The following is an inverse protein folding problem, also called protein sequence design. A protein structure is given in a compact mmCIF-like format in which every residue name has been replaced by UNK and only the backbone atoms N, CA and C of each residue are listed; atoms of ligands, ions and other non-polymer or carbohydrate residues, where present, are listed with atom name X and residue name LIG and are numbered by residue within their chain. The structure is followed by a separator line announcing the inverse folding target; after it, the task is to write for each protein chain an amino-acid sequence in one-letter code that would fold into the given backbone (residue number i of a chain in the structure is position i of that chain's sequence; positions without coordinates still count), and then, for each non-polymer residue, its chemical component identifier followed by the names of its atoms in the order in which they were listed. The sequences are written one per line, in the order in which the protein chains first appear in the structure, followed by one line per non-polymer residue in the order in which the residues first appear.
data_IF_654371310877
#
_entry.id   IF_654371310877
#
_cell.length_a   1.000
_cell.length_b   1.000
_cell.length_c   1.000
_cell.angle_alpha   90.00
_cell.angle_beta   90.00
_cell.angle_gamma   90.00
#
_symmetry.space_group_name_H-M   'P 1'
#
loop_
_entity.id
_entity.type
_entity.pdbx_description
1 polymer ?
#
# COMPACT_ATOMS: atom_id res chain seq x y z
N UNK A 1 -5.03 19.81 0.09
CA UNK A 1 -4.02 19.50 0.97
C UNK A 1 -2.71 19.35 0.23
N UNK A 2 -2.89 19.40 -1.15
CA UNK A 2 -1.82 19.08 -1.95
C UNK A 2 -0.31 19.91 -1.94
N UNK A 3 0.76 18.68 -1.86
CA UNK A 3 2.13 18.87 -1.54
C UNK A 3 2.65 19.28 -0.25
N UNK A 4 2.17 19.30 0.88
CA UNK A 4 2.75 18.97 2.15
C UNK A 4 2.98 17.37 2.32
N UNK A 5 2.84 16.45 1.90
CA UNK A 5 3.42 14.97 1.98
C UNK A 5 4.73 14.69 1.05
N UNK A 6 5.10 15.83 0.13
CA UNK A 6 5.93 15.20 -1.12
C UNK A 6 7.25 16.79 -0.19
N UNK A 7 8.08 16.23 -0.22
CA UNK A 7 9.80 16.56 0.03
C UNK A 7 10.62 16.79 -0.69
N UNK A 8 10.73 17.63 -1.09
CA UNK A 8 11.72 18.19 -2.75
C UNK A 8 12.67 18.39 -2.50
N UNK A 9 13.72 19.02 -1.78
CA UNK A 9 14.22 19.12 -1.07
C UNK A 9 15.02 17.80 -0.75
N UNK A 10 16.55 18.09 -1.41
CA UNK A 10 17.04 16.50 -1.23
C UNK A 10 17.43 16.92 0.37
N UNK A 11 17.26 15.45 1.03
CA UNK A 11 17.27 15.48 2.46
C UNK A 11 18.56 14.29 2.39
N UNK A 12 19.61 14.52 3.64
CA UNK A 12 20.94 14.10 3.64
C UNK A 12 20.39 12.92 4.86
N UNK A 13 19.75 11.61 4.55
CA UNK A 13 19.34 10.25 5.45
C UNK A 13 20.94 9.38 5.28
N UNK A 14 22.40 9.38 5.04
CA UNK A 14 23.20 9.01 4.97
C UNK A 14 23.71 8.19 6.12
N UNK A 15 23.14 9.10 7.19
CA UNK A 15 23.09 8.38 8.57
C UNK A 15 22.31 7.49 9.16
N UNK A 16 21.58 6.97 8.49
CA UNK A 16 20.54 6.05 8.39
C UNK A 16 21.04 4.50 8.32
N UNK A 17 20.65 3.84 9.53
CA UNK A 17 20.92 1.70 9.03
C UNK A 17 20.45 1.72 8.24
N UNK A 18 20.45 1.45 6.95
CA UNK A 18 19.53 1.11 5.92
C UNK A 18 19.23 -0.97 5.65
N UNK A 19 20.38 -1.00 6.51
CA UNK A 19 20.93 -2.82 6.95
C UNK A 19 19.63 -3.17 7.63
N UNK A 20 18.88 -2.52 8.47
CA UNK A 20 17.71 -3.63 8.96
C UNK A 20 16.48 -3.82 7.95
N UNK A 21 17.04 -5.23 7.91
CA UNK A 21 15.71 -6.09 7.16
C UNK A 21 14.78 -6.17 7.91
N UNK A 22 14.22 -5.36 8.80
CA UNK A 22 13.22 -5.30 9.69
C UNK A 22 11.71 -6.24 8.90
N UNK A 23 11.59 -7.25 9.35
CA UNK A 23 10.47 -7.81 8.46
C UNK A 23 9.73 -7.69 9.87
N UNK A 24 8.40 -6.70 9.81
CA UNK A 24 6.84 -6.74 9.90
C UNK A 24 6.67 -8.17 10.18
N UNK A 25 6.45 -8.81 11.37
CA UNK A 25 6.33 -9.77 11.32
C UNK A 25 7.03 -11.23 11.00
N UNK A 26 8.33 -10.98 10.64
CA UNK A 26 8.97 -12.43 10.42
C UNK A 26 9.28 -13.27 9.20
N UNK A 27 8.51 -12.40 8.35
CA UNK A 27 9.22 -12.47 6.97
C UNK A 27 10.27 -11.66 6.33
N UNK A 28 10.86 -12.18 5.88
CA UNK A 28 12.52 -11.23 5.16
C UNK A 28 11.42 -10.15 4.38
N UNK A 29 11.77 -9.31 4.43
CA UNK A 29 11.40 -7.54 3.79
C UNK A 29 12.10 -7.83 2.48
N UNK A 30 11.56 -7.13 1.30
CA UNK A 30 12.51 -7.23 0.11
C UNK A 30 13.26 -6.16 0.14
N UNK A 31 12.43 -5.09 0.87
CA UNK A 31 12.44 -3.67 0.55
C UNK A 31 13.68 -3.47 2.10
N UNK A 32 14.80 -2.40 1.53
CA UNK A 32 15.78 -1.95 2.50
C UNK A 32 14.85 -1.10 3.97
N UNK A 33 14.80 -1.08 4.99
CA UNK A 33 13.70 -0.39 5.93
C UNK A 33 14.82 0.41 6.85
N UNK A 34 14.77 1.94 7.29
CA UNK A 34 15.55 2.62 8.27
C UNK A 34 14.44 2.73 9.15
N UNK A 35 14.91 3.60 10.76
CA UNK A 35 13.95 4.37 11.33
C UNK A 35 14.58 4.78 12.75
N UNK A 36 14.12 5.79 12.95
CA UNK A 36 14.47 7.31 13.90
C UNK A 36 13.49 7.40 15.15
N UNK A 37 13.76 8.00 15.59
CA UNK A 37 13.43 8.02 17.10
C UNK A 37 12.70 6.95 17.93
N UNK A 38 11.87 7.38 19.04
CA UNK A 38 11.61 5.99 19.98
C UNK A 38 9.92 6.55 20.11
N UNK A 39 9.16 5.45 20.71
CA UNK A 39 7.74 5.61 21.37
C UNK A 39 6.79 6.19 19.73
N UNK A 40 5.84 7.22 20.19
CA UNK A 40 5.03 7.61 19.59
C UNK A 40 5.69 8.71 18.36
N UNK A 41 6.79 9.20 18.52
CA UNK A 41 7.98 9.74 17.32
C UNK A 41 8.15 8.67 16.62
N UNK A 42 8.35 7.72 16.94
CA UNK A 42 8.81 6.25 15.83
C UNK A 42 8.70 6.64 14.17
N UNK A 43 9.29 7.34 13.27
CA UNK A 43 9.48 7.11 12.38
C UNK A 43 10.24 6.06 11.67
N UNK A 44 9.38 5.09 10.41
CA UNK A 44 10.18 4.70 9.58
C UNK A 44 10.00 5.08 7.52
N UNK A 45 11.61 4.37 7.72
CA UNK A 45 11.66 4.77 6.59
C UNK A 45 11.98 3.63 5.29
N UNK A 46 11.50 3.78 4.23
CA UNK A 46 11.09 2.67 3.68
C UNK A 46 11.74 2.92 1.67
N UNK A 47 13.02 2.17 1.71
CA UNK A 47 13.37 2.39 0.14
C UNK A 47 12.28 1.60 -0.99
N UNK A 48 12.42 2.24 -2.39
CA UNK A 48 11.91 1.36 -3.22
C UNK A 48 12.60 -0.32 -3.55
N UNK A 49 12.59 -0.57 -4.26
CA UNK A 49 13.49 -2.09 -4.78
C UNK A 49 14.85 -2.08 -4.96
N UNK A 50 15.80 -2.43 -4.21
CA UNK A 50 17.11 -1.97 -4.42
C UNK A 50 17.62 -3.39 -5.10
N UNK A 51 18.49 -3.73 -5.85
CA UNK A 51 19.25 -4.96 -6.56
C UNK A 51 20.50 -5.44 -6.41
N UNK A 52 20.77 -4.81 -5.87
CA UNK A 52 22.07 -4.08 -4.91
C UNK A 52 23.11 -3.23 -5.86
N UNK A 53 22.72 -2.85 -6.93
CA UNK A 53 23.36 -1.61 -7.96
C UNK A 53 22.62 -0.23 -8.20
N UNK A 54 21.42 -0.75 -7.98
CA UNK A 54 20.47 0.01 -8.41
C UNK A 54 18.80 0.66 -7.96
N UNK A 55 18.79 1.46 -7.49
CA UNK A 55 17.14 2.07 -7.04
C UNK A 55 16.56 2.49 -8.02
N UNK A 56 15.60 1.77 -8.35
CA UNK A 56 14.96 1.93 -9.43
C UNK A 56 13.24 0.84 -9.22
N UNK A 57 12.43 1.76 -9.08
CA UNK A 57 11.10 1.39 -9.04
C UNK A 57 10.17 2.17 -8.30
N UNK A 58 8.88 1.96 -8.68
CA UNK A 58 7.35 3.15 -8.73
C UNK A 58 6.90 2.87 -7.20
N UNK A 59 7.47 2.04 -6.19
CA UNK A 59 6.69 1.45 -5.41
C UNK A 59 6.55 2.62 -4.06
N UNK A 60 7.47 3.58 -3.74
CA UNK A 60 7.34 4.32 -2.93
C UNK A 60 6.24 5.70 -3.38
N UNK A 61 5.86 5.79 -4.68
CA UNK A 61 5.19 6.97 -4.78
C UNK A 61 3.67 5.91 -5.22
N UNK A 62 3.53 4.62 -5.29
CA UNK A 62 2.53 4.19 -5.31
C UNK A 62 1.92 4.20 -3.85
N UNK A 63 3.14 3.63 -3.08
CA UNK A 63 2.34 3.95 -1.49
C UNK A 63 1.43 5.28 -1.12
N UNK A 64 2.72 6.73 -1.65
CA UNK A 64 1.79 7.79 -1.41
C UNK A 64 0.53 7.71 -2.25
N UNK A 65 0.15 7.42 -3.31
CA UNK A 65 -1.10 7.38 -4.68
C UNK A 65 -1.85 6.68 -3.69
N UNK A 66 -2.13 5.75 -2.92
CA UNK A 66 -2.88 4.44 -2.58
C UNK A 66 -3.62 5.43 -1.31
N UNK A 67 -2.19 6.44 -0.59
CA UNK A 67 -2.59 6.94 0.70
C UNK A 67 -3.26 8.17 0.05
N UNK A 68 -3.18 8.79 -0.84
CA UNK A 68 -4.28 9.93 -0.94
C UNK A 68 -5.93 9.27 -1.98
N UNK A 69 -5.14 8.37 -2.54
CA UNK A 69 -7.08 7.85 -3.03
C UNK A 69 -7.63 7.50 -1.69
N UNK A 70 -6.63 6.35 -0.58
CA UNK A 70 -7.78 6.30 0.44
C UNK A 70 -8.07 7.47 1.25
N UNK A 71 -7.82 8.92 1.12
CA UNK A 71 -8.40 9.88 1.87
C UNK A 71 -9.22 10.37 1.29
N UNK A 72 -9.32 10.51 -0.37
CA UNK A 72 -10.37 10.86 -1.10
C UNK A 72 -11.41 9.92 -0.98
N UNK A 73 -11.41 8.82 -0.43
CA UNK A 73 -12.21 7.82 -0.58
C UNK A 73 -12.74 7.80 1.29
N UNK A 74 -12.23 8.21 1.76
CA UNK A 74 -12.15 8.15 3.41
C UNK A 74 -12.12 7.23 4.00
N UNK A 75 -11.27 6.50 3.88
CA UNK A 75 -10.87 4.75 4.23
C UNK A 75 -9.88 5.52 5.04
N UNK A 76 -9.40 4.49 6.13
CA UNK A 76 -8.20 4.67 7.12
C UNK A 76 -7.02 3.86 6.94
N UNK A 77 -6.10 4.49 6.74
CA UNK A 77 -4.76 4.04 6.47
C UNK A 77 -4.19 4.86 6.72
N UNK A 78 -2.82 4.08 6.58
CA UNK A 78 -1.16 4.88 7.12
C UNK A 78 -0.70 5.61 5.62
N UNK A 79 -0.78 7.00 6.67
CA UNK A 79 -0.09 7.99 5.96
C UNK A 79 1.76 7.73 5.33
N UNK A 80 1.97 8.30 4.27
CA UNK A 80 2.76 7.96 3.53
C UNK A 80 3.30 9.81 3.32
N UNK A 81 4.44 10.17 3.28
CA UNK A 81 5.35 11.10 2.64
C UNK A 81 6.43 10.47 1.75
N UNK A 82 6.60 10.76 1.08
CA UNK A 82 7.58 11.24 -0.34
C UNK A 82 8.32 11.82 0.12
N UNK A 83 9.73 11.21 -0.18
CA UNK A 83 10.78 12.15 0.04
C UNK A 83 12.45 12.12 -0.82
N UNK A 84 12.58 13.20 -0.92
CA UNK A 84 13.84 12.93 -1.93
C UNK A 84 15.04 13.05 -1.22
N UNK A 85 15.78 12.21 -1.55
CA UNK A 85 17.16 12.22 -0.32
C UNK A 85 18.25 11.02 -0.65
N UNK A 86 18.72 11.18 -0.15
CA UNK A 86 20.66 11.04 -0.69
C UNK A 86 20.67 10.23 0.80
N UNK A 87 20.99 8.77 0.81
CA UNK A 87 21.03 7.00 1.67
C UNK A 87 22.67 6.71 0.94
N UNK A 88 23.17 5.93 2.10
CA UNK A 88 24.08 5.09 2.00
C UNK A 88 23.97 3.55 2.03
N UNK A 89 24.15 2.98 1.14
CA UNK A 89 23.51 1.74 1.40
C UNK A 89 25.12 0.82 0.79
N UNK A 90 25.64 -0.19 1.74
CA UNK A 90 26.92 -0.80 1.29
C UNK A 90 28.30 -0.36 1.16
N UNK A 91 28.44 1.37 1.59
CA UNK A 91 29.32 2.21 1.44
C UNK A 91 28.73 2.62 -0.17
N UNK A 92 27.78 2.65 -0.75
CA UNK A 92 27.66 3.92 -1.61
C UNK A 92 26.89 4.51 -1.58
N UNK A 93 26.85 5.72 -2.28
CA UNK A 93 25.73 6.60 -1.87
C UNK A 93 25.17 6.63 -3.03
N UNK A 94 23.40 6.93 -2.96
CA UNK A 94 22.47 7.25 -3.81
C UNK A 94 21.76 8.40 -3.69
N UNK A 95 20.95 8.62 -4.72
CA UNK A 95 20.34 10.15 -4.49
C UNK A 95 18.75 8.93 -5.34
N UNK A 96 17.86 9.35 -4.33
CA UNK A 96 16.45 8.84 -4.21
C UNK A 96 15.16 9.31 -4.04
N UNK A 97 14.26 8.47 -4.59
CA UNK A 97 12.88 8.98 -3.74
C UNK A 97 12.87 8.10 -2.78
N UNK A 98 12.20 7.97 -1.61
CA UNK A 98 11.68 7.12 -0.48
C UNK A 98 10.24 7.64 0.55
N UNK A 99 9.72 6.69 0.70
CA UNK A 99 8.88 6.82 1.44
C UNK A 99 9.30 7.10 3.39
N UNK A 100 8.35 7.77 3.83
CA UNK A 100 8.33 7.45 5.45
C UNK A 100 6.73 7.48 5.94
N UNK A 101 6.64 6.89 7.12
CA UNK A 101 5.52 6.76 7.85
C UNK A 101 5.83 6.91 9.23
N UNK A 102 4.50 7.62 9.87
CA UNK A 102 4.74 7.27 11.58
C UNK A 102 3.97 6.29 12.08
N UNK A 103 4.41 5.35 12.83
CA UNK A 103 3.92 4.04 13.84
C UNK A 103 2.48 4.21 13.84
N UNK A 104 1.83 3.92 13.39
CA UNK A 104 0.24 3.57 13.81
C UNK A 104 -0.46 3.05 14.98
N UNK A 105 0.17 1.81 15.65
CA UNK A 105 0.17 1.89 16.79
C UNK A 105 0.06 2.54 17.92
N UNK A 106 -1.00 2.32 19.05
CA UNK A 106 -1.25 3.49 20.27
C UNK A 106 -0.37 2.73 21.35
N UNK A 107 -0.02 3.05 22.30
CA UNK A 107 0.43 2.80 23.73
C UNK A 107 0.05 1.34 24.33
N UNK A 108 1.10 0.10 23.81
CA UNK A 108 0.46 -1.22 24.86
C UNK A 108 0.17 -2.17 23.56
N UNK A 109 -0.58 -1.44 22.69
CA UNK A 109 -0.75 -2.48 21.33
C UNK A 109 0.43 -3.20 20.42
N UNK A 110 0.42 -4.56 20.82
CA UNK A 110 1.03 -5.57 20.07
C UNK A 110 0.44 -5.75 18.71
N UNK A 111 1.21 -5.98 17.78
CA UNK A 111 1.17 -6.61 15.96
C UNK A 111 1.05 -7.83 16.04
N UNK A 112 0.22 -8.39 15.39
CA UNK A 112 0.58 -9.65 14.21
C UNK A 112 0.51 -9.63 13.28
N UNK A 113 0.75 -10.53 12.04
CA UNK A 113 0.29 -10.59 10.69
C UNK A 113 -1.13 -11.36 10.80
N UNK A 114 -2.02 -11.30 10.10
CA UNK A 114 -3.43 -11.50 9.98
C UNK A 114 -2.90 -13.35 9.91
N UNK A 115 -1.85 -13.90 8.99
CA UNK A 115 -1.85 -15.09 9.02
C UNK A 115 -1.43 -15.70 10.23
N UNK A 116 -0.32 -15.12 10.95
CA UNK A 116 -0.28 -15.46 12.08
C UNK A 116 -1.41 -15.15 13.10
N UNK A 117 -2.59 -14.53 13.41
CA UNK A 117 -3.15 -14.63 14.18
C UNK A 117 -4.17 -15.55 13.67
N UNK A 118 -4.50 -15.97 12.36
CA UNK A 118 -5.52 -16.75 11.65
C UNK A 118 -4.88 -18.10 12.43
N UNK A 119 -3.56 -18.62 12.56
CA UNK A 119 -3.27 -19.58 12.93
C UNK A 119 -3.60 -20.25 14.14
N UNK A 120 -3.62 -18.92 14.98
CA UNK A 120 -3.56 -18.95 16.48
C UNK A 120 -5.10 -19.47 16.88
N UNK A 121 -6.36 -18.58 15.63
CA UNK A 121 -7.14 -18.46 16.86
C UNK A 121 -8.54 -19.16 15.85
N UNK A 122 -8.11 -19.36 14.51
CA UNK A 122 -8.93 -20.34 13.74
C UNK A 122 -9.68 -21.32 14.39
N UNK A 123 -11.12 -21.77 13.66
CA UNK A 123 -11.87 -22.70 14.02
C UNK A 123 -11.21 -24.59 12.61
N UNK A 124 -11.47 -25.14 13.41
CA UNK A 124 -11.47 -26.04 12.19
C UNK A 124 -12.23 -26.03 11.04
N UNK A 125 -11.64 -25.91 9.87
CA UNK A 125 -12.12 -25.82 8.82
C UNK A 125 -12.21 -24.58 8.12
N UNK A 126 -11.78 -23.67 8.70
CA UNK A 126 -12.74 -22.01 8.88
C UNK A 126 -12.21 -21.66 7.61
N UNK A 127 -12.30 -20.58 6.75
CA UNK A 127 -11.52 -20.15 5.54
C UNK A 127 -10.88 -18.64 6.34
N UNK A 128 -10.22 -17.96 5.83
CA UNK A 128 -9.91 -16.51 6.28
C UNK A 128 -10.53 -16.07 5.97
N UNK A 129 -12.09 -15.75 4.75
CA UNK A 129 -12.61 -14.68 4.98
C UNK A 129 -14.12 -14.63 5.76
N UNK A 130 -14.24 -16.06 6.61
CA UNK A 130 -15.30 -16.13 7.39
C UNK A 130 -14.51 -15.88 8.95
N UNK A 131 -13.39 -16.42 8.79
CA UNK A 131 -12.30 -16.03 10.15
C UNK A 131 -12.75 -14.78 10.06
N UNK A 132 -12.43 -13.38 8.80
CA UNK A 132 -12.49 -11.83 9.28
C UNK A 132 -14.12 -11.38 9.42
N UNK A 133 -14.80 -12.68 9.06
CA UNK A 133 -16.62 -11.96 9.27
C UNK A 133 -16.26 -12.23 10.84
N UNK A 134 -16.15 -13.43 11.10
CA UNK A 134 -16.21 -14.01 12.89
C UNK A 134 -16.09 -12.90 13.93
N UNK A 135 -14.64 -12.37 13.25
CA UNK A 135 -14.40 -11.00 14.10
C UNK A 135 -15.00 -9.70 13.78
N UNK A 136 -15.62 -9.34 13.32
CA UNK A 136 -16.29 -8.08 12.73
C UNK A 136 -15.52 -7.38 11.98
N UNK A 137 -14.49 -8.20 10.82
CA UNK A 137 -13.46 -6.95 9.99
C UNK A 137 -13.81 -7.19 8.91
N UNK A 138 -15.20 -7.92 8.09
CA UNK A 138 -15.76 -8.06 7.21
C UNK A 138 -15.50 -6.30 6.16
N UNK A 139 -16.02 -5.35 6.66
CA UNK A 139 -15.49 -3.81 6.29
C UNK A 139 -14.39 -3.41 5.66
N UNK A 140 -13.44 -4.04 6.94
CA UNK A 140 -12.05 -3.50 7.12
C UNK A 140 -11.48 -4.33 5.49
N UNK A 141 -11.52 -5.56 5.42
CA UNK A 141 -11.37 -5.93 4.25
C UNK A 141 -12.24 -6.17 3.01
N UNK A 142 -12.72 -5.39 3.18
CA UNK A 142 -13.76 -5.00 1.63
C UNK A 142 -13.63 -3.25 1.85
N UNK A 143 -13.05 -2.81 2.32
CA UNK A 143 -12.13 -1.62 1.52
C UNK A 143 -10.49 -1.87 1.40
N UNK A 144 -10.15 -2.94 1.60
CA UNK A 144 -9.02 -2.64 1.25
C UNK A 144 -8.94 -3.85 -0.02
N UNK A 145 -9.85 -4.55 -0.34
CA UNK A 145 -9.79 -5.28 -1.45
C UNK A 145 -10.39 -4.26 -3.11
N UNK A 146 -11.44 -3.14 -1.99
CA UNK A 146 -11.63 -2.22 -3.29
C UNK A 146 -9.84 -1.56 -3.56
N UNK A 147 -9.33 -1.01 -2.59
CA UNK A 147 -8.12 -0.57 -2.80
C UNK A 147 -6.82 -0.95 -3.74
N UNK A 148 -6.86 -2.65 -3.84
CA UNK A 148 -6.23 -3.15 -4.02
C UNK A 148 -6.47 -3.57 -5.58
N UNK A 149 -7.76 -3.35 -5.59
CA UNK A 149 -8.64 -3.25 -7.28
C UNK A 149 -7.85 -2.01 -8.22
N UNK A 150 -8.23 -1.06 -7.18
CA UNK A 150 -8.15 0.22 -7.76
C UNK A 150 -6.65 0.43 -8.13
N UNK A 151 -5.69 0.18 -7.20
CA UNK A 151 -4.55 0.46 -7.53
C UNK A 151 -3.54 -0.57 -8.03
N UNK A 152 -4.62 -2.41 -8.34
CA UNK A 152 -4.00 -3.01 -9.45
C UNK A 152 -2.67 -4.11 -8.04
N UNK A 153 -3.06 -4.08 -7.20
CA UNK A 153 -2.26 -4.31 -6.05
C UNK A 153 -1.95 -5.81 -6.66
N UNK A 154 -0.64 -6.24 -6.21
CA UNK A 154 -0.47 -7.73 -6.72
C UNK A 154 0.04 -8.42 -5.24
N UNK A 155 0.42 -7.63 -4.03
CA UNK A 155 0.61 -8.48 -2.96
C UNK A 155 0.16 -8.53 -2.15
N UNK A 156 -1.15 -8.79 -1.37
CA UNK A 156 -1.77 -8.78 -0.20
C UNK A 156 -1.69 -10.00 0.49
N UNK A 157 -0.75 -10.45 0.83
CA UNK A 157 -0.34 -11.43 1.33
C UNK A 157 -0.82 -11.33 3.04
N UNK A 158 -0.32 -12.51 3.71
CA UNK A 158 -1.16 -12.45 5.43
C UNK A 158 -0.09 -11.65 6.26
N UNK A 159 1.28 -11.09 5.77
CA UNK A 159 2.21 -10.14 6.15
C UNK A 159 1.67 -8.71 5.92
N UNK A 160 1.05 -8.93 4.93
CA UNK A 160 0.73 -6.88 4.18
C UNK A 160 -0.30 -7.11 5.28
N UNK A 161 -1.15 -7.55 5.99
CA UNK A 161 -2.83 -7.10 6.97
C UNK A 161 -1.67 -7.29 8.30
N UNK A 162 -2.02 -6.30 9.33
CA UNK A 162 -1.78 -6.87 10.53
C UNK A 162 -2.52 -6.62 11.40
N UNK A 163 -3.15 -7.52 12.48
CA UNK A 163 -3.86 -7.71 13.32
C UNK A 163 -3.20 -6.36 15.01
N UNK A 164 -3.96 -5.79 15.32
CA UNK A 164 -3.56 -5.13 16.61
C UNK A 164 -4.06 -5.65 17.80
N UNK A 165 -3.70 -6.55 18.66
CA UNK A 165 -3.82 -6.66 19.91
C UNK A 165 -3.68 -5.18 21.14
N UNK A 166 -4.62 -4.83 21.88
CA UNK A 166 -4.52 -3.95 22.75
C UNK A 166 -4.23 -4.52 24.07
N UNK A 167 -4.20 -4.18 25.34
CA UNK A 167 -3.73 -4.23 26.69
C UNK A 167 -5.28 -4.92 27.19
N UNK A 168 -6.57 -4.30 26.37
CA UNK A 168 -8.07 -4.94 27.27
C UNK A 168 -7.61 -6.13 26.61
N UNK A 169 -7.63 -6.90 25.73
CA UNK A 169 -7.67 -8.03 24.84
C UNK A 169 -8.77 -7.76 23.73
N UNK A 170 -9.00 -6.49 23.32
CA UNK A 170 -9.48 -6.44 22.14
C UNK A 170 -8.55 -6.57 21.16
N UNK A 171 -9.62 -6.76 19.79
CA UNK A 171 -8.47 -7.03 18.38
C UNK A 171 -9.23 -6.25 17.36
N UNK A 172 -8.09 -5.36 16.43
CA UNK A 172 -8.73 -4.54 15.42
C UNK A 172 -7.66 -5.05 14.39
N UNK A 173 -8.39 -4.68 13.11
CA UNK A 173 -7.31 -4.35 11.96
C UNK A 173 -6.55 -3.00 11.95
N UNK A 174 -4.72 -3.42 11.68
CA UNK A 174 -4.51 -1.89 11.46
C UNK A 174 -4.90 -1.24 10.00
N UNK A 175 -4.39 0.05 9.96
CA UNK A 175 -5.07 0.78 8.67
C UNK A 175 -3.96 0.18 7.70
N UNK A 176 -4.97 -0.08 6.48
CA UNK A 176 -4.33 -0.11 5.18
C UNK A 176 -2.64 0.18 4.94
N UNK A 177 -1.92 -0.31 4.95
CA UNK A 177 -0.49 -0.17 4.02
C UNK A 177 -0.30 -1.20 3.10
N UNK A 178 1.08 -1.18 3.03
CA UNK A 178 1.94 -1.65 2.01
C UNK A 178 1.63 -1.82 1.01
N UNK A 179 1.08 -1.20 -0.31
CA UNK A 179 0.49 -1.43 -1.85
C UNK A 179 1.46 -0.25 -2.48
N UNK A 180 2.48 -0.53 -2.07
CA UNK A 180 3.50 -0.16 -3.36
C UNK A 180 3.75 -1.19 -4.36
N UNK A 181 3.52 -2.70 -4.24
CA UNK A 181 3.59 -3.46 -5.41
C UNK A 181 2.65 -3.62 -6.52
N UNK A 182 1.90 -1.88 -7.03
CA UNK A 182 0.89 -2.11 -7.42
C UNK A 182 0.73 -1.31 -8.80
N UNK A 183 0.06 -0.73 -9.48
CA UNK A 183 -0.09 -0.16 -10.61
C UNK A 183 1.07 -0.29 -11.49
N UNK A 184 2.28 0.48 -12.22
CA UNK A 184 3.25 0.20 -12.77
C UNK A 184 4.61 -0.31 -12.39
N UNK A 185 4.43 -0.69 -11.13
CA UNK A 185 5.75 -0.88 -10.32
C UNK A 185 6.59 -2.08 -11.17
N UNK A 186 5.74 -2.81 -11.70
CA UNK A 186 6.56 -4.58 -12.24
C UNK A 186 6.80 -4.18 -13.79
N UNK A 187 6.52 -3.09 -14.17
CA UNK A 187 7.22 -2.19 -15.40
C UNK A 187 7.99 -1.50 -15.16
N UNK A 188 8.52 -0.76 -14.35
CA UNK A 188 9.38 0.43 -14.27
C UNK A 188 10.43 0.96 -14.98
N UNK A 189 10.31 1.67 -15.64
CA UNK A 189 11.80 1.69 -16.35
C UNK A 189 11.02 1.36 -18.16
N UNK A 190 10.39 0.80 -18.30
CA UNK A 190 9.92 0.05 -19.20
C UNK A 190 8.61 0.91 -19.79
N UNK A 191 9.04 2.10 -20.91
CA UNK A 191 8.27 3.10 -21.02
C UNK A 191 6.78 2.25 -22.42
N UNK A 192 7.50 1.50 -23.30
CA UNK A 192 6.60 0.76 -24.37
C UNK A 192 5.64 -0.50 -23.49
N UNK A 193 5.84 -0.88 -22.33
CA UNK A 193 4.85 -1.64 -22.14
C UNK A 193 3.65 -1.03 -21.22
N UNK A 194 4.57 -0.19 -20.50
CA UNK A 194 3.65 0.98 -19.74
C UNK A 194 2.82 1.71 -20.45
N UNK A 195 3.17 1.90 -21.66
CA UNK A 195 2.18 2.47 -22.55
C UNK A 195 1.06 1.42 -23.20
N UNK A 196 1.42 0.04 -23.47
CA UNK A 196 0.46 -1.11 -23.99
C UNK A 196 -0.23 -1.74 -22.48
N UNK A 197 -0.09 -1.03 -21.58
CA UNK A 197 -0.61 -1.92 -20.28
C UNK A 197 -2.08 -1.64 -20.66
N UNK A 198 -3.26 -2.66 -20.42
CA UNK A 198 -4.53 -2.73 -20.07
C UNK A 198 -4.67 -2.28 -18.87
N UNK A 199 -5.63 -0.93 -18.41
CA UNK A 199 -6.51 -0.37 -17.11
C UNK A 199 -6.68 -1.52 -16.16
N UNK A 200 -7.68 -2.50 -17.70
CA UNK A 200 -8.77 -3.42 -16.62
C UNK A 200 -8.09 -4.62 -16.80
N UNK A 201 -6.96 -4.98 -17.06
CA UNK A 201 -6.27 -6.28 -16.69
C UNK A 201 -6.08 -6.90 -15.23
N UNK A 202 -6.83 -7.80 -15.41
CA UNK A 202 -7.20 -8.52 -13.83
C UNK A 202 -5.92 -9.09 -14.02
N UNK A 203 -5.35 -8.52 -13.03
CA UNK A 203 -3.58 -8.73 -12.94
C UNK A 203 -3.54 -9.85 -11.63
N UNK A 204 -2.87 -10.95 -11.57
CA UNK A 204 -3.17 -11.78 -10.74
C UNK A 204 -2.26 -11.11 -9.38
N UNK A 205 -2.94 -11.42 -8.28
CA UNK A 205 -3.06 -10.86 -6.55
C UNK A 205 -1.92 -12.10 -5.71
N UNK A 206 -1.39 -11.79 -5.74
CA UNK A 206 -1.21 -13.01 -3.77
C UNK A 206 -2.22 -12.10 -2.59
N UNK A 207 -3.30 -12.86 -2.64
CA UNK A 207 -4.57 -12.36 -1.69
C UNK A 207 -4.74 -13.25 -0.52
N UNK A 208 -4.26 -13.10 0.77
CA UNK A 208 -4.38 -14.00 1.97
C UNK A 208 -6.14 -14.33 1.99
N UNK A 209 -6.78 -13.51 1.99
CA UNK A 209 -7.86 -13.41 1.94
C UNK A 209 -9.03 -14.15 1.14
N UNK A 210 -8.93 -13.43 0.14
CA UNK A 210 -9.37 -13.90 -1.07
C UNK A 210 -8.98 -15.05 -2.28
N UNK A 211 -9.10 -14.71 -3.43
CA UNK A 211 -8.95 -14.90 -4.42
C UNK A 211 -7.31 -14.92 -5.41
N UNK A 212 -6.98 -15.22 -6.60
CA UNK A 212 -5.65 -13.93 -7.24
C UNK A 212 -6.22 -13.55 -8.21
N UNK A 213 -7.48 -12.94 -8.34
CA UNK A 213 -8.36 -12.18 -9.40
C UNK A 213 -8.40 -11.01 -8.35
N UNK A 214 -8.13 -10.06 -8.95
CA UNK A 214 -8.58 -8.42 -8.19
C UNK A 214 -10.28 -8.69 -8.41
N UNK A 215 -10.61 -8.68 -9.72
CA UNK A 215 -12.41 -8.49 -9.80
C UNK A 215 -13.06 -9.20 -9.06
N UNK A 216 -12.93 -10.62 -9.33
CA UNK A 216 -13.40 -11.85 -8.17
C UNK A 216 -13.33 -11.64 -6.89
N UNK A 217 -12.08 -10.31 -6.39
CA UNK A 217 -12.33 -10.21 -4.57
C UNK A 217 -13.33 -8.97 -4.42
N UNK A 218 -13.49 -8.02 -5.71
CA UNK A 218 -13.90 -7.19 -5.67
C UNK A 218 -15.31 -7.44 -5.45
N UNK A 219 -16.03 -8.00 -6.23
CA UNK A 219 -17.27 -8.91 -6.57
C UNK A 219 -17.44 -9.78 -5.22
N UNK A 220 -16.61 -10.23 -4.66
CA UNK A 220 -17.17 -10.93 -3.46
C UNK A 220 -17.83 -9.87 -2.56
N UNK A 221 -17.19 -8.59 -2.18
CA UNK A 221 -16.85 -7.50 -1.47
C UNK A 221 -17.97 -6.78 -1.54
N UNK A 222 -18.40 -6.43 -3.11
CA UNK A 222 -19.09 -5.08 -3.80
C UNK A 222 -20.87 -5.36 -3.51
N UNK A 223 -21.49 -4.46 -3.14
CA UNK A 223 -20.88 -2.60 -2.61
C UNK A 223 -19.79 -2.66 -1.48
N UNK A 224 -19.26 -2.04 -1.61
CA UNK A 224 -18.29 -1.61 0.07
C UNK A 224 -18.88 -0.02 0.69
N UNK A 225 -19.37 -0.41 1.78
CA UNK A 225 -19.84 0.42 2.53
C UNK A 225 -19.05 1.91 3.37
N UNK A 226 -19.47 2.73 3.50
CA UNK A 226 -19.15 3.86 4.06
C UNK A 226 -17.34 4.15 3.02
N UNK A 227 -17.82 4.30 1.99
CA UNK A 227 -16.66 5.26 0.80
C UNK A 227 -17.00 5.70 0.31
N UNK A 228 -16.31 7.25 -0.34
CA UNK A 228 -16.85 8.18 -1.27
C UNK A 228 -16.68 8.12 -2.01
N UNK A 229 -17.72 8.95 -3.39
CA UNK A 229 -17.57 8.62 -4.40
C UNK A 229 -16.63 9.59 -5.18
N UNK A 230 -16.09 8.88 -6.67
CA UNK A 230 -14.88 9.58 -6.72
C UNK A 230 -15.36 10.17 -8.02
N UNK A 231 -15.11 11.77 -8.31
CA UNK A 231 -15.37 11.99 -9.51
C UNK A 231 -13.99 12.07 -10.36
N UNK A 232 -13.96 12.75 -11.21
CA UNK A 232 -12.66 12.90 -12.30
C UNK A 232 -11.49 14.04 -11.35
N UNK A 233 -12.26 15.03 -10.28
CA UNK A 233 -11.61 16.01 -9.79
C UNK A 233 -10.79 15.30 -8.68
N UNK A 234 -11.27 13.90 -7.81
CA UNK A 234 -11.33 13.89 -6.90
C UNK A 234 -10.28 12.32 -7.55
N UNK A 235 -10.11 11.94 -8.34
CA UNK A 235 -8.90 10.75 -9.08
C UNK A 235 -7.72 11.41 -9.79
N UNK A 236 -8.16 12.96 -9.68
CA UNK A 236 -7.04 13.77 -10.34
C UNK A 236 -5.75 14.25 -9.15
N UNK A 237 -6.32 14.29 -7.77
CA UNK A 237 -6.18 15.38 -7.02
C UNK A 237 -4.75 14.41 -6.22
N UNK A 238 -4.67 12.79 -6.56
CA UNK A 238 -3.66 11.95 -5.81
C UNK A 238 -2.56 12.00 -6.65
N UNK A 239 -2.84 12.81 -7.89
CA UNK A 239 -1.45 12.75 -8.42
C UNK A 239 -0.83 14.11 -8.37
N UNK A 240 -1.55 15.46 -7.81
CA UNK A 240 -0.77 16.56 -7.73
C UNK A 240 0.68 16.43 -7.21
N UNK A 241 1.63 17.41 -7.91
CA UNK A 241 2.96 17.50 -7.11
C UNK A 241 3.47 16.18 -7.31
N UNK A 242 3.55 15.60 -7.95
CA UNK A 242 4.40 14.07 -8.78
C UNK A 242 5.08 14.34 -10.05
N UNK A 243 4.74 15.52 -10.94
CA UNK A 243 5.34 15.75 -12.12
C UNK A 243 6.77 15.76 -12.03
N UNK A 244 7.72 15.71 -12.43
CA UNK A 244 9.31 15.18 -12.62
C UNK A 244 9.44 14.42 -11.81
N UNK A 245 8.91 13.73 -10.58
CA UNK A 245 9.56 12.44 -10.19
C UNK A 245 9.06 11.26 -11.10
N UNK A 246 7.79 10.87 -11.79
CA UNK A 246 7.96 9.91 -12.33
C UNK A 246 7.64 10.31 -13.78
N UNK A 247 7.84 9.60 -15.19
CA UNK A 247 7.97 10.20 -16.25
C UNK A 247 5.75 10.68 -16.56
N UNK A 248 5.59 11.24 -17.57
CA UNK A 248 4.18 12.04 -17.71
C UNK A 248 3.14 10.81 -18.30
N UNK A 249 4.62 9.86 -19.40
CA UNK A 249 3.55 8.48 -19.85
C UNK A 249 3.42 7.70 -18.45
N UNK A 250 3.84 7.51 -17.19
CA UNK A 250 3.39 6.82 -15.90
C UNK A 250 2.36 7.25 -15.50
N UNK A 251 2.44 8.37 -15.43
CA UNK A 251 1.58 9.52 -14.64
C UNK A 251 -0.14 9.62 -15.25
N UNK A 252 0.56 9.81 -16.84
CA UNK A 252 -1.13 9.66 -17.55
C UNK A 252 -1.65 8.22 -17.52
N UNK A 253 -0.71 7.28 -17.75
CA UNK A 253 -1.48 6.01 -17.49
C UNK A 253 -1.73 5.06 -16.09
N UNK A 254 -1.08 5.98 -15.18
CA UNK A 254 -1.86 5.34 -13.70
C UNK A 254 -2.92 6.18 -13.79
N UNK A 255 -3.22 7.63 -13.44
CA UNK A 255 -4.69 8.12 -13.55
C UNK A 255 -5.05 7.10 -14.33
N UNK A 256 -5.18 6.82 -15.64
CA UNK A 256 -5.96 6.05 -16.85
C UNK A 256 -6.34 4.86 -16.04
N UNK A 257 -5.52 4.13 -15.43
CA UNK A 257 -5.51 2.62 -14.50
C UNK A 257 -6.90 2.91 -13.10
N UNK A 258 -6.69 4.11 -12.72
CA UNK A 258 -7.97 4.07 -11.26
C UNK A 258 -9.06 4.86 -11.94
N UNK A 259 -9.21 5.53 -13.33
CA UNK A 259 -9.95 6.03 -13.70
C UNK A 259 -10.85 4.92 -13.99
N UNK A 260 -10.53 4.14 -14.65
CA UNK A 260 -10.87 2.93 -15.48
C UNK A 260 -11.87 1.86 -14.58
N UNK A 261 -11.13 1.93 -13.49
CA UNK A 261 -11.09 0.64 -12.49
C UNK A 261 -12.26 1.33 -11.28
N UNK A 262 -12.27 2.76 -11.31
CA UNK A 262 -13.04 3.13 -10.36
C UNK A 262 -14.28 2.69 -11.07
N UNK A 263 -14.80 3.31 -12.42
CA UNK A 263 -15.85 3.32 -13.59
C UNK A 263 -16.36 1.28 -13.34
N UNK A 264 -15.68 0.47 -13.26
CA UNK A 264 -15.68 -0.69 -13.65
C UNK A 264 -16.25 -1.21 -12.10
N UNK A 265 -15.69 -0.37 -10.86
CA UNK A 265 -16.49 -0.41 -9.30
C UNK A 265 -17.63 -0.22 -9.29
N UNK A 266 -18.25 1.01 -9.92
CA UNK A 266 -19.30 1.64 -10.39
C UNK A 266 -20.42 0.72 -10.70
N UNK A 267 -20.12 0.09 -11.68
CA UNK A 267 -20.81 -1.37 -12.90
C UNK A 267 -20.98 -2.01 -11.84
N UNK A 268 -20.04 -2.64 -11.28
CA UNK A 268 -20.16 -3.94 -10.41
C UNK A 268 -21.06 -3.28 -9.23
N UNK A 269 -21.17 -2.30 -8.42
CA UNK A 269 -22.06 -2.18 -7.34
C UNK A 269 -23.36 -1.64 -7.60
N UNK A 270 -23.83 -1.35 -8.83
CA UNK A 270 -24.96 -1.09 -9.78
C UNK A 270 -25.93 -2.23 -9.79
N UNK A 271 -24.67 -3.51 -10.25
CA UNK A 271 -25.68 -4.87 -10.61
C UNK A 271 -25.86 -5.13 -9.36
N UNK A 272 -25.73 -5.05 -7.96
CA UNK A 272 -25.65 -5.92 -6.72
C UNK A 272 -27.20 -4.67 -6.19
#
# INVERSE_FOLDING_TARGET
MAGRDIVRSLQDLTNLDWNERASSSGTAGTYLKARTGSGSRLIYYKLPRYNGVVIDSYECVNELLASRLMDALGIEHLAYRLIHAKVLIDGAEYETWLNSSRNFRKVGERKLSLGAFFDLYKEPGEFPMEFCRRFGWQEDIARMMLIDYLMANRDRRASNIEVLAAPDGSFRIAPIFDTGFSLLAPLAGDLERITAFDPLADVATTNFVGSRSLEENLRTVAPVEGVKDLDEARIAEPFDGLEGILSDVALLKMREIIQRRWARYEEIRADR
#
